data_IF_324068540729
#
_entry.id   IF_324068540729
#
_cell.length_a   1.000
_cell.length_b   1.000
_cell.length_c   1.000
_cell.angle_alpha   90.00
_cell.angle_beta   90.00
_cell.angle_gamma   90.00
#
_symmetry.space_group_name_H-M   'P 1'
#
loop_
_entity.id
_entity.type
_entity.pdbx_description
1 polymer ?
#
# COMPACT_ATOMS: atom_id res chain seq x y z
N UNK A 1 3.31 -19.43 4.27
CA UNK A 1 1.99 -18.56 4.05
C UNK A 1 2.97 -17.30 4.57
N UNK A 2 3.68 -16.58 4.48
CA UNK A 2 4.10 -15.66 5.72
C UNK A 2 2.67 -14.80 6.39
N UNK A 3 3.42 -15.13 7.81
CA UNK A 3 2.09 -14.42 8.90
C UNK A 3 2.96 -12.78 9.05
N UNK A 4 1.88 -11.98 8.85
CA UNK A 4 1.67 -10.63 9.20
C UNK A 4 1.80 -10.13 10.79
N UNK A 5 3.02 -9.47 11.11
CA UNK A 5 2.98 -9.12 12.92
C UNK A 5 1.28 -8.30 12.76
N UNK A 6 1.08 -7.94 14.34
CA UNK A 6 -0.16 -7.35 14.27
C UNK A 6 -0.62 -6.19 13.48
N UNK A 7 0.69 -5.55 14.11
CA UNK A 7 0.50 -4.17 13.18
C UNK A 7 0.73 -4.08 11.87
N UNK A 8 1.63 -4.93 11.12
CA UNK A 8 1.25 -5.35 9.95
C UNK A 8 0.05 -5.72 8.80
N UNK A 9 -0.76 -6.55 9.74
CA UNK A 9 -2.23 -6.85 9.56
C UNK A 9 -2.77 -5.70 9.71
N UNK A 10 -2.78 -5.01 10.57
CA UNK A 10 -3.43 -3.70 10.46
C UNK A 10 -3.55 -2.67 9.68
N UNK A 11 -1.93 -1.93 9.27
CA UNK A 11 -1.66 -1.31 8.35
C UNK A 11 -1.78 -1.79 6.96
N UNK A 12 -2.26 -3.52 6.64
CA UNK A 12 -3.05 -4.39 5.18
C UNK A 12 -4.53 -3.86 5.37
N UNK A 13 -4.78 -4.06 5.92
CA UNK A 13 -6.52 -3.67 6.03
C UNK A 13 -6.71 -2.22 5.65
N UNK A 14 -6.05 -1.34 6.23
CA UNK A 14 -5.98 -0.03 5.96
C UNK A 14 -5.98 0.01 4.15
N UNK A 15 -5.12 -0.14 3.66
CA UNK A 15 -4.29 -0.23 2.81
C UNK A 15 -5.27 -0.45 1.54
N UNK A 16 -6.34 -2.27 2.10
CA UNK A 16 -7.05 -3.28 1.34
C UNK A 16 -8.06 -1.81 1.19
N UNK A 17 -8.65 -0.81 2.41
CA UNK A 17 -9.74 -0.65 2.15
C UNK A 17 -9.23 1.14 1.30
N UNK A 18 -8.36 1.66 1.39
CA UNK A 18 -8.21 2.79 0.35
C UNK A 18 -8.08 2.47 -0.92
N UNK A 19 -7.17 0.73 -1.37
CA UNK A 19 -7.37 0.46 -2.78
C UNK A 19 -8.99 0.18 -3.48
N UNK A 20 -9.77 -0.15 -2.18
CA UNK A 20 -11.35 -0.85 -3.01
C UNK A 20 -11.77 0.79 -3.07
N UNK A 21 -11.28 1.64 -2.69
CA UNK A 21 -11.85 3.24 -2.45
C UNK A 21 -11.10 3.72 -3.99
N UNK A 22 -9.59 3.51 -4.36
CA UNK A 22 -9.28 3.87 -5.46
C UNK A 22 -10.03 3.39 -6.55
N UNK A 23 -9.97 1.65 -6.75
CA UNK A 23 -10.61 1.03 -7.70
C UNK A 23 -12.64 1.40 -7.81
N UNK A 24 -13.25 2.04 -7.04
CA UNK A 24 -14.45 2.47 -7.28
C UNK A 24 -14.18 3.69 -8.42
N UNK A 25 -13.84 4.74 -7.45
CA UNK A 25 -13.61 5.74 -8.10
C UNK A 25 -13.31 6.04 -9.30
N UNK A 26 -12.62 4.99 -9.94
CA UNK A 26 -11.99 4.37 -11.29
C UNK A 26 -12.63 3.61 -12.31
N UNK A 27 -13.37 3.01 -11.36
CA UNK A 27 -14.32 1.91 -12.37
C UNK A 27 -13.58 0.53 -12.87
N UNK A 28 -12.62 0.47 -11.93
CA UNK A 28 -12.08 -0.84 -11.66
C UNK A 28 -11.68 -2.09 -10.87
N UNK A 29 -11.55 -3.30 -11.36
CA UNK A 29 -11.11 -4.27 -10.62
C UNK A 29 -10.12 -3.96 -9.35
N UNK A 30 -10.04 -3.96 -8.11
CA UNK A 30 -9.22 -3.75 -6.79
C UNK A 30 -7.78 -4.35 -7.79
N UNK A 31 -7.86 -5.19 -7.85
CA UNK A 31 -6.64 -5.84 -8.05
C UNK A 31 -5.49 -5.04 -9.69
N UNK A 32 -6.50 -4.53 -10.15
CA UNK A 32 -5.53 -3.06 -11.24
C UNK A 32 -4.85 -2.33 -10.48
N UNK A 33 -5.31 -1.64 -9.20
CA UNK A 33 -4.54 -1.02 -8.68
C UNK A 33 -3.04 -1.56 -7.76
N UNK A 34 -3.55 -2.20 -7.05
CA UNK A 34 -2.86 -3.15 -6.42
C UNK A 34 -2.91 -4.60 -6.36
N UNK A 35 -2.33 -5.27 -6.41
CA UNK A 35 -2.27 -6.96 -6.13
C UNK A 35 -2.70 -6.93 -4.50
N UNK A 36 -3.06 -8.15 -3.66
CA UNK A 36 -2.42 -8.33 -2.96
C UNK A 36 -1.32 -8.31 -1.96
N UNK A 37 -0.58 -9.00 -3.11
CA UNK A 37 0.92 -9.52 -2.54
C UNK A 37 1.58 -7.46 -2.13
N UNK A 38 1.23 -6.95 -3.43
CA UNK A 38 2.29 -5.53 -3.53
C UNK A 38 1.77 -4.94 -1.93
N UNK A 39 0.13 -4.76 -1.51
CA UNK A 39 -0.26 -4.26 -0.26
C UNK A 39 0.19 -4.99 0.74
N UNK A 40 0.42 -6.38 0.85
CA UNK A 40 1.00 -7.36 1.89
C UNK A 40 2.25 -6.83 1.87
N UNK A 41 3.06 -6.81 1.01
CA UNK A 41 4.87 -6.39 0.85
C UNK A 41 5.05 -4.77 1.78
N UNK A 42 3.93 -3.83 0.80
CA UNK A 42 4.11 -2.75 1.39
C UNK A 42 4.17 -2.16 3.32
N UNK A 43 3.51 -3.44 3.47
CA UNK A 43 2.96 -3.70 4.94
C UNK A 43 3.80 -3.82 5.93
N UNK A 44 4.68 -5.09 4.72
CA UNK A 44 6.08 -5.52 5.97
C UNK A 44 7.33 -5.08 5.88
N UNK A 45 6.89 -3.95 4.31
CA UNK A 45 8.57 -3.08 4.20
C UNK A 45 8.11 -1.97 4.54
N UNK A 46 7.53 -1.29 4.81
CA UNK A 46 7.27 0.32 6.03
C UNK A 46 7.84 1.14 4.81
N UNK A 47 7.87 1.23 3.43
CA UNK A 47 8.85 1.90 2.49
C UNK A 47 8.81 3.60 3.18
N UNK A 48 9.77 4.38 3.06
CA UNK A 48 9.64 5.66 3.59
C UNK A 48 9.50 6.97 2.82
N UNK A 49 9.77 6.17 1.47
CA UNK A 49 9.89 7.50 0.50
C UNK A 49 9.67 6.81 -0.84
N UNK A 50 9.54 7.38 -2.37
CA UNK A 50 9.37 6.86 -3.34
C UNK A 50 10.32 5.81 -3.91
N UNK A 51 11.49 6.27 -3.71
CA UNK A 51 12.86 5.02 -3.79
C UNK A 51 12.40 3.78 -3.77
N UNK A 52 12.28 3.45 -2.41
CA UNK A 52 12.14 2.38 -1.25
C UNK A 52 10.78 1.61 -1.94
N UNK A 53 9.15 2.25 -2.27
CA UNK A 53 8.44 1.73 -2.78
C UNK A 53 8.32 1.75 -4.21
N UNK A 54 9.34 1.62 -5.31
CA UNK A 54 9.50 1.92 -6.33
C UNK A 54 10.57 0.24 -6.46
N UNK A 55 11.28 -0.17 -5.33
CA UNK A 55 11.95 -1.36 -5.37
C UNK A 55 11.27 -2.44 -5.08
N UNK A 56 9.54 -2.40 -5.09
CA UNK A 56 8.36 -2.97 -4.79
C UNK A 56 8.20 -3.98 -5.83
N UNK A 57 8.09 -4.85 -5.93
CA UNK A 57 7.67 -6.05 -7.22
C UNK A 57 5.92 -6.01 -7.11
N UNK A 58 5.54 -5.41 -8.43
CA UNK A 58 4.69 -4.93 -8.72
C UNK A 58 4.32 -3.80 -8.61
N UNK A 59 5.35 -2.92 -8.30
CA UNK A 59 5.14 -1.82 -8.13
C UNK A 59 5.72 -0.65 -9.03
N UNK A 60 5.41 -0.54 -10.22
CA UNK A 60 5.90 -0.11 -11.36
C UNK A 60 5.95 1.41 -11.59
N UNK A 61 6.53 1.85 -12.59
CA UNK A 61 6.07 3.22 -12.74
C UNK A 61 5.22 4.39 -12.63
N UNK A 62 3.49 3.46 -13.64
CA UNK A 62 2.89 4.05 -13.62
C UNK A 62 1.85 4.04 -11.88
N UNK A 63 2.16 2.88 -11.41
CA UNK A 63 1.51 2.76 -9.93
C UNK A 63 2.34 3.77 -9.24
N UNK A 64 3.53 4.08 -8.59
CA UNK A 64 4.12 4.99 -8.64
C UNK A 64 3.61 6.28 -8.57
N UNK A 65 3.72 6.53 -10.18
CA UNK A 65 3.14 8.20 -10.12
C UNK A 65 1.62 8.20 -10.07
N UNK A 66 1.04 7.37 -10.31
CA UNK A 66 -0.17 7.54 -9.51
C UNK A 66 -0.88 7.27 -8.10
N UNK A 67 0.00 6.63 -7.40
CA UNK A 67 -0.58 6.28 -6.27
C UNK A 67 0.54 5.94 -5.05
N UNK A 68 2.02 6.95 -5.34
CA UNK A 68 2.85 6.53 -4.51
C UNK A 68 3.13 7.81 -3.51
N UNK A 69 2.52 8.90 -3.16
CA UNK A 69 2.42 9.72 -2.62
C UNK A 69 1.47 9.53 -1.57
N UNK A 70 0.16 8.90 -1.99
CA UNK A 70 -0.97 8.45 -0.80
C UNK A 70 -0.96 7.49 0.25
N UNK A 71 -0.21 6.25 -0.89
CA UNK A 71 0.57 5.32 -0.19
C UNK A 71 1.20 5.77 1.19
N UNK A 72 2.45 6.40 0.50
CA UNK A 72 3.23 6.91 1.74
C UNK A 72 2.86 7.75 2.84
N UNK A 73 1.80 8.58 2.24
CA UNK A 73 1.40 8.93 3.39
C UNK A 73 0.18 8.08 4.28
N UNK A 74 -0.85 7.02 4.11
CA UNK A 74 -0.97 6.40 4.71
C UNK A 74 -0.23 5.69 5.84
N UNK A 75 1.05 5.28 5.25
CA UNK A 75 2.14 4.55 5.91
C UNK A 75 2.42 6.01 7.42
N UNK A 76 2.85 6.94 6.59
CA UNK A 76 3.23 8.05 7.77
C UNK A 76 1.91 8.17 8.82
N UNK A 77 0.80 8.12 8.16
CA UNK A 77 -0.33 8.30 9.05
C UNK A 77 -0.14 7.04 10.41
N UNK A 78 -0.33 6.43 9.61
CA UNK A 78 -0.31 5.17 10.75
C UNK A 78 0.47 4.58 11.93
N UNK A 79 2.00 5.46 11.74
CA UNK A 79 2.89 5.26 12.28
C UNK A 79 2.56 6.23 13.35
N UNK A 80 2.35 7.55 12.58
CA UNK A 80 2.29 8.51 14.04
C UNK A 80 1.04 8.34 14.70
N UNK A 81 -0.18 7.93 14.50
CA UNK A 81 -0.83 7.68 15.56
C UNK A 81 -0.55 6.56 16.40
N UNK A 82 0.31 5.79 16.38
CA UNK A 82 0.84 4.89 17.32
C UNK A 82 1.93 5.91 18.10
N UNK A 83 2.51 6.70 17.99
CA UNK A 83 3.44 7.48 19.30
C UNK A 83 2.96 8.27 20.01
#
# INVERSE_FOLDING_TARGET
MEYLTEDEMELYKILKEWRAGEAQLLGYPPYIIASNQLLANIAKTNPKNMEELSQLKGMGKRKIRDYGEEILLILENFYDMKI
#
